data_IF_283398652990
#
_entry.id   IF_283398652990
#
_cell.length_a   1.000
_cell.length_b   1.000
_cell.length_c   1.000
_cell.angle_alpha   90.00
_cell.angle_beta   90.00
_cell.angle_gamma   90.00
#
_symmetry.space_group_name_H-M   'P 1'
#
loop_
_entity.id
_entity.type
_entity.pdbx_description
1 polymer ?
#
# COMPACT_ATOMS: atom_id res chain seq x y z
N UNK A 1 25.27 16.18 -42.19
CA UNK A 1 23.74 16.47 -41.74
C UNK A 1 23.67 16.73 -40.49
N UNK A 2 23.48 17.51 -39.92
CA UNK A 2 23.45 17.60 -38.47
C UNK A 2 22.50 17.12 -37.53
N UNK A 3 22.50 15.71 -37.09
CA UNK A 3 21.91 15.60 -36.20
C UNK A 3 21.33 16.08 -34.56
N UNK A 4 20.26 16.93 -34.54
CA UNK A 4 19.78 17.44 -33.31
C UNK A 4 19.52 16.04 -32.05
N UNK A 5 20.73 16.44 -31.42
CA UNK A 5 20.70 15.31 -29.86
C UNK A 5 19.20 16.00 -29.48
N UNK A 6 18.30 14.69 -29.32
CA UNK A 6 16.96 14.62 -29.00
C UNK A 6 17.26 13.92 -27.42
N UNK A 7 18.27 13.93 -26.89
CA UNK A 7 18.38 13.34 -25.49
C UNK A 7 18.46 14.25 -24.18
N UNK A 8 18.11 15.36 -24.62
CA UNK A 8 18.15 16.24 -23.36
C UNK A 8 17.36 16.91 -22.61
N UNK A 9 15.68 16.22 -23.15
CA UNK A 9 14.63 16.92 -23.29
C UNK A 9 13.40 16.24 -22.04
N UNK A 10 14.27 15.35 -21.39
CA UNK A 10 12.90 13.94 -20.78
C UNK A 10 13.66 14.28 -19.12
N UNK A 11 14.84 14.91 -18.64
CA UNK A 11 15.38 14.28 -17.44
C UNK A 11 14.67 15.93 -16.64
N UNK A 12 13.60 16.10 -16.78
CA UNK A 12 12.93 17.42 -15.91
C UNK A 12 11.32 17.25 -15.49
N UNK A 13 10.96 15.65 -16.01
CA UNK A 13 9.60 15.31 -15.57
C UNK A 13 9.62 14.66 -14.96
N UNK A 14 9.98 14.16 -13.96
CA UNK A 14 9.72 13.22 -13.19
C UNK A 14 9.87 13.71 -11.27
N UNK A 15 10.68 14.78 -11.71
CA UNK A 15 10.42 15.79 -10.14
C UNK A 15 8.82 16.42 -9.73
N UNK A 16 7.86 16.47 -10.86
CA UNK A 16 6.93 16.98 -10.51
C UNK A 16 5.60 16.27 -10.51
N UNK A 17 5.71 15.00 -10.48
CA UNK A 17 4.76 14.20 -9.97
C UNK A 17 4.62 13.91 -8.36
N UNK A 18 4.75 14.63 -7.50
CA UNK A 18 5.05 14.71 -6.01
C UNK A 18 4.44 15.92 -5.34
N UNK A 19 4.37 17.05 -5.79
CA UNK A 19 3.02 18.20 -5.43
C UNK A 19 2.05 17.82 -5.83
N UNK A 20 1.47 17.29 -4.51
CA UNK A 20 -0.18 17.69 -4.61
C UNK A 20 -1.14 16.93 -4.19
N UNK A 21 -1.08 15.94 -2.93
CA UNK A 21 -2.48 15.73 -2.35
C UNK A 21 -2.44 16.36 -0.81
N UNK A 22 -2.89 17.36 -0.76
CA UNK A 22 -2.84 18.08 0.57
C UNK A 22 -4.35 17.22 1.05
N UNK A 23 -3.67 15.74 2.02
CA UNK A 23 -4.51 15.03 2.68
C UNK A 23 -3.67 14.01 3.18
N UNK A 24 -3.61 13.55 4.47
CA UNK A 24 -3.31 12.44 5.14
C UNK A 24 -2.86 11.18 4.97
N UNK A 25 -3.24 10.96 3.88
CA UNK A 25 -3.30 9.93 3.00
C UNK A 25 -2.00 9.32 2.38
N UNK A 26 -1.10 8.48 2.71
CA UNK A 26 0.45 7.85 2.44
C UNK A 26 -0.36 7.00 1.32
N UNK A 27 -0.90 6.36 1.01
CA UNK A 27 -1.40 6.03 -0.17
C UNK A 27 -2.78 5.14 -0.16
N UNK A 28 -3.24 4.89 -1.58
CA UNK A 28 -4.71 4.30 -1.50
C UNK A 28 -4.82 3.30 -2.46
N UNK A 29 -6.00 2.25 -2.98
CA UNK A 29 -5.70 1.64 -3.48
C UNK A 29 -6.70 0.42 -3.72
N UNK A 30 -7.20 -0.52 -4.66
CA UNK A 30 -8.04 -1.00 -5.21
C UNK A 30 -7.54 -2.60 -5.48
N UNK A 31 -7.39 -3.36 -4.67
CA UNK A 31 -7.09 -5.16 -5.12
C UNK A 31 -8.53 -5.55 -5.33
N UNK A 32 -8.45 -6.05 -7.14
CA UNK A 32 -9.28 -6.63 -7.90
C UNK A 32 -9.29 -8.16 -7.46
N UNK A 33 -8.53 -8.58 -7.07
CA UNK A 33 -8.32 -10.01 -6.63
C UNK A 33 -7.30 -10.68 -5.97
N UNK A 34 -8.10 -10.18 -4.77
CA UNK A 34 -6.89 -10.43 -3.55
C UNK A 34 -7.31 -12.16 -2.81
N UNK A 35 -8.07 -12.55 -3.05
CA UNK A 35 -8.86 -13.83 -3.03
C UNK A 35 -8.16 -14.85 -4.14
N UNK A 36 -7.33 -14.30 -4.97
CA UNK A 36 -6.78 -15.70 -5.66
C UNK A 36 -5.38 -14.85 -5.32
N UNK A 37 -4.32 -16.38 -4.96
CA UNK A 37 -2.90 -15.95 -4.58
C UNK A 37 -2.55 -15.79 -5.68
N UNK A 38 -2.39 -14.67 -6.58
CA UNK A 38 -1.41 -14.24 -7.72
C UNK A 38 -1.31 -13.04 -8.35
N UNK A 39 -1.62 -12.00 -6.93
CA UNK A 39 -1.31 -10.39 -7.26
C UNK A 39 0.45 -10.32 -7.67
N UNK A 40 0.84 -10.55 -8.92
CA UNK A 40 2.64 -10.34 -9.19
C UNK A 40 2.27 -8.81 -9.39
N UNK A 41 3.38 -8.68 -8.57
CA UNK A 41 4.50 -7.42 -9.57
C UNK A 41 4.76 -7.72 -10.46
N UNK A 42 5.94 -6.29 -10.93
CA UNK A 42 6.70 -6.60 -11.83
C UNK A 42 7.75 -7.45 -11.72
N UNK A 43 7.99 -8.09 -10.93
CA UNK A 43 9.58 -8.72 -10.39
C UNK A 43 8.62 -10.07 -10.25
N UNK A 44 7.17 -10.42 -10.35
CA UNK A 44 6.51 -11.79 -10.01
C UNK A 44 6.65 -12.45 -8.42
N UNK A 45 6.38 -11.35 -7.90
CA UNK A 45 6.11 -11.68 -6.30
C UNK A 45 4.54 -11.08 -6.30
N UNK A 46 4.42 -11.96 -5.53
CA UNK A 46 2.60 -12.38 -4.68
C UNK A 46 2.75 -10.62 -3.74
N UNK A 47 2.29 -9.27 -4.32
CA UNK A 47 1.80 -8.41 -3.89
C UNK A 47 1.40 -7.63 -4.67
N UNK A 48 -0.06 -7.44 -3.43
CA UNK A 48 -1.38 -7.21 -3.91
C UNK A 48 -1.37 -5.45 -3.83
N UNK A 49 -0.25 -4.89 -3.15
CA UNK A 49 0.02 -3.49 -3.02
C UNK A 49 1.35 -2.49 -3.24
N UNK A 50 1.35 -1.41 -3.64
CA UNK A 50 2.19 -0.71 -4.10
C UNK A 50 3.20 -0.58 -2.60
N UNK A 51 4.35 -0.88 -2.78
CA UNK A 51 5.22 -0.63 -1.65
C UNK A 51 5.54 0.83 -0.81
N UNK A 52 5.63 0.82 -0.09
CA UNK A 52 5.31 2.53 0.68
C UNK A 52 6.60 2.60 1.77
N UNK A 53 7.06 3.79 2.29
CA UNK A 53 8.37 3.23 3.18
C UNK A 53 7.26 3.95 4.39
N UNK A 54 7.86 3.53 5.24
CA UNK A 54 7.32 4.02 7.01
C UNK A 54 8.39 4.43 7.56
N UNK A 55 8.15 5.29 8.59
CA UNK A 55 9.45 5.81 9.98
C UNK A 55 9.04 4.76 10.95
N UNK A 56 10.31 4.67 11.73
CA UNK A 56 10.06 4.25 13.09
C UNK A 56 8.80 5.37 13.81
N UNK A 57 8.29 4.46 14.57
CA UNK A 57 7.61 5.73 15.77
C UNK A 57 6.54 6.36 14.59
N UNK A 58 6.24 6.39 13.64
CA UNK A 58 5.59 6.88 13.13
C UNK A 58 4.02 6.07 13.07
N UNK A 59 3.00 7.26 12.81
CA UNK A 59 1.31 6.49 13.46
C UNK A 59 0.75 6.79 11.97
N UNK A 60 0.24 5.34 11.37
CA UNK A 60 -0.74 5.03 10.46
C UNK A 60 -1.58 4.19 10.77
N UNK A 61 -2.95 4.63 10.14
CA UNK A 61 -4.34 4.55 10.62
C UNK A 61 -4.23 3.79 8.59
N UNK A 62 -4.69 2.46 9.09
CA UNK A 62 -4.60 1.29 7.92
C UNK A 62 -6.24 1.29 8.14
N UNK A 63 -7.34 1.46 6.71
CA UNK A 63 -8.31 1.20 6.34
C UNK A 63 -8.87 0.60 5.46
N UNK A 64 -9.78 -0.61 5.39
CA UNK A 64 -10.61 -1.48 3.92
C UNK A 64 -11.34 -1.75 4.41
N UNK A 65 -12.36 -1.75 3.10
CA UNK A 65 -13.57 -2.37 2.92
C UNK A 65 -13.67 -3.14 1.79
N UNK A 66 -14.54 -4.62 2.11
CA UNK A 66 -14.62 -6.29 0.52
C UNK A 66 -16.00 -5.79 0.37
N UNK A 67 -15.91 -6.39 -0.65
CA UNK A 67 -17.56 -6.06 -1.66
C UNK A 67 -18.33 -7.03 -1.08
N UNK A 68 -17.83 -8.30 0.15
CA UNK A 68 -18.87 -8.93 0.44
C UNK A 68 -18.97 -8.90 2.22
N UNK A 69 -20.29 -9.49 1.76
CA UNK A 69 -20.95 -9.43 3.22
C UNK A 69 -20.57 -10.05 4.47
N UNK A 70 -19.88 -10.95 4.43
CA UNK A 70 -19.28 -11.58 5.51
C UNK A 70 -17.75 -11.92 5.55
N UNK A 71 -16.57 -11.44 4.54
CA UNK A 71 -15.55 -11.44 4.74
C UNK A 71 -15.06 -10.80 6.24
N UNK A 72 -14.50 -11.81 6.37
CA UNK A 72 -13.35 -11.14 7.87
C UNK A 72 -11.73 -11.43 6.50
N UNK A 73 -11.25 -10.21 6.57
CA UNK A 73 -9.97 -10.37 6.12
C UNK A 73 -9.25 -9.54 6.92
N UNK A 74 -8.13 -10.59 7.02
CA UNK A 74 -6.80 -9.62 7.82
C UNK A 74 -5.66 -8.76 6.77
N UNK A 75 -5.64 -7.90 7.45
CA UNK A 75 -4.09 -7.10 7.16
C UNK A 75 -3.06 -7.75 7.46
N UNK A 76 -1.91 -8.10 6.07
CA UNK A 76 -0.85 -8.33 6.78
C UNK A 76 0.39 -6.88 6.48
N UNK A 77 1.08 -6.92 6.86
CA UNK A 77 2.12 -5.33 6.75
C UNK A 77 3.06 -5.95 6.21
N UNK A 78 4.08 -6.56 5.34
CA UNK A 78 5.39 -7.14 5.01
C UNK A 78 6.25 -6.13 4.60
N UNK A 79 7.22 -6.89 5.21
CA UNK A 79 8.36 -6.02 4.45
C UNK A 79 8.66 -6.59 2.80
N UNK A 80 9.10 -5.31 2.52
CA UNK A 80 9.39 -5.30 1.17
C UNK A 80 10.69 -5.97 -0.19
N UNK A 81 11.64 -6.37 1.03
CA UNK A 81 12.72 -6.89 0.50
C UNK A 81 13.05 -8.27 0.88
N UNK A 82 12.36 -8.51 2.36
CA UNK A 82 12.37 -10.14 2.73
C UNK A 82 10.93 -11.01 2.68
N UNK A 83 9.99 -10.14 2.27
CA UNK A 83 8.35 -10.93 2.70
C UNK A 83 7.85 -11.10 4.19
N UNK A 84 9.10 -10.68 4.88
CA UNK A 84 8.76 -10.71 6.32
C UNK A 84 7.47 -10.52 6.97
N UNK A 85 6.35 -10.88 7.95
CA UNK A 85 5.44 -10.33 7.99
C UNK A 85 5.73 -9.58 9.51
N UNK A 86 5.32 -7.61 9.40
CA UNK A 86 5.96 -6.87 10.32
C UNK A 86 4.73 -6.63 11.37
N UNK A 87 3.52 -6.72 10.91
CA UNK A 87 2.34 -6.37 11.55
C UNK A 87 1.17 -7.38 10.69
N UNK A 88 0.28 -7.29 11.61
CA UNK A 88 -1.24 -7.95 10.99
C UNK A 88 -2.38 -7.92 12.48
N UNK A 89 -3.46 -7.07 11.78
CA UNK A 89 -4.59 -6.88 11.93
C UNK A 89 -5.97 -7.49 11.27
N UNK A 90 -7.07 -7.45 11.80
CA UNK A 90 -8.03 -8.08 11.34
C UNK A 90 -9.53 -7.37 11.36
N UNK A 91 -9.02 -6.32 11.68
CA UNK A 91 -9.87 -4.59 11.34
C UNK A 91 -9.09 -3.25 11.29
N UNK A 92 -10.07 -2.28 11.00
CA UNK A 92 -9.06 -1.04 10.76
C UNK A 92 -9.04 -0.39 12.35
N UNK A 93 -7.33 0.25 11.95
CA UNK A 93 -7.37 1.00 12.90
C UNK A 93 -5.59 1.33 12.68
N UNK A 94 -5.11 1.83 13.90
CA UNK A 94 -3.77 2.66 14.10
C UNK A 94 -2.80 1.56 14.24
N UNK A 95 -1.73 2.16 13.33
CA UNK A 95 -0.07 1.22 13.31
C UNK A 95 0.69 2.12 13.64
N UNK A 96 1.88 1.43 14.90
CA UNK A 96 3.08 2.02 14.96
C UNK A 96 4.36 1.44 14.55
N UNK A 97 4.57 1.81 13.52
CA UNK A 97 6.12 0.75 12.78
C UNK A 97 7.18 0.67 14.42
N UNK A 98 7.58 -0.35 14.27
CA UNK A 98 9.24 -0.40 15.44
C UNK A 98 10.42 -0.19 14.92
N UNK A 99 10.56 -0.01 13.51
CA UNK A 99 11.68 0.31 12.81
C UNK A 99 11.08 1.25 11.68
N UNK A 100 11.89 1.81 10.61
CA UNK A 100 11.91 2.41 9.49
C UNK A 100 12.40 1.57 8.40
N UNK A 101 11.48 0.83 7.31
CA UNK A 101 11.30 -0.06 6.66
C UNK A 101 10.62 0.33 5.47
N UNK A 102 11.01 -0.56 4.24
CA UNK A 102 9.86 -0.32 3.03
C UNK A 102 9.04 -1.11 3.20
N UNK A 103 7.37 -1.14 3.43
CA UNK A 103 6.91 -2.29 3.28
C UNK A 103 5.64 -2.47 2.51
N UNK A 104 4.83 -3.68 2.32
CA UNK A 104 3.49 -3.31 1.70
C UNK A 104 2.18 -3.88 2.02
N UNK A 105 1.21 -3.90 1.74
CA UNK A 105 -0.09 -4.56 2.57
C UNK A 105 0.03 -5.81 1.59
N UNK A 106 -0.56 -6.70 2.06
CA UNK A 106 -1.50 -7.88 1.74
C UNK A 106 -2.42 -8.28 2.45
N UNK A 107 -3.63 -8.54 1.58
CA UNK A 107 -5.37 -8.93 2.32
C UNK A 107 -4.92 -10.62 2.43
N UNK A 108 -5.27 -11.38 3.59
CA UNK A 108 -6.14 -12.60 3.78
C UNK A 108 -7.34 -12.65 4.08
N UNK A 109 -8.43 -13.20 2.63
CA UNK A 109 -8.95 -13.73 3.22
C UNK A 109 -9.18 -14.72 4.38
N UNK A 110 -10.25 -14.76 5.14
CA UNK A 110 -10.27 -16.26 6.05
C UNK A 110 -11.42 -17.36 5.35
N UNK A 111 -12.08 -16.89 4.51
CA UNK A 111 -12.53 -17.44 3.56
C UNK A 111 -12.21 -17.61 2.20
N UNK A 112 -11.96 -18.91 1.43
CA UNK A 112 -11.33 -19.06 0.47
C UNK A 112 -12.25 -19.35 -0.53
N UNK A 113 -11.93 -18.28 -1.85
CA UNK A 113 -13.21 -19.03 -2.97
C UNK A 113 -15.10 -18.33 -2.54
N UNK A 114 -15.16 -17.30 -1.49
CA UNK A 114 -16.25 -16.65 -1.27
C UNK A 114 -16.92 -15.86 -2.57
N UNK A 115 -16.12 -15.00 -3.33
CA UNK A 115 -16.55 -13.83 -3.99
C UNK A 115 -16.43 -12.72 -3.45
N UNK A 116 -15.15 -12.83 -2.78
CA UNK A 116 -14.36 -11.69 -2.46
C UNK A 116 -13.18 -10.93 -3.14
N UNK A 117 -14.01 -10.62 -4.44
CA UNK A 117 -12.75 -10.30 -5.40
C UNK A 117 -11.95 -8.76 -4.76
N UNK A 118 -12.89 -7.68 -4.49
CA UNK A 118 -12.14 -6.57 -4.00
C UNK A 118 -11.94 -6.29 -2.96
N UNK A 119 -10.54 -5.67 -2.62
CA UNK A 119 -10.43 -4.78 -1.12
C UNK A 119 -10.00 -3.48 -1.85
N UNK A 120 -11.07 -2.76 -1.14
CA UNK A 120 -10.67 -1.10 -1.22
C UNK A 120 -9.39 -0.79 -0.01
N UNK A 121 -8.73 0.35 0.02
CA UNK A 121 -7.79 0.18 0.92
C UNK A 121 -7.29 1.91 1.36
N UNK A 122 -7.23 2.02 2.12
CA UNK A 122 -6.20 3.66 2.72
C UNK A 122 -5.76 3.09 3.81
N UNK A 123 -4.22 4.16 3.41
CA UNK A 123 -3.53 3.93 4.95
C UNK A 123 -3.08 5.46 4.67
N UNK A 124 -3.58 6.31 5.76
CA UNK A 124 -2.90 7.74 6.43
C UNK A 124 -2.08 7.81 7.49
N UNK A 125 -1.36 8.80 7.30
CA UNK A 125 -0.45 9.04 8.55
C UNK A 125 -1.59 9.36 9.70
N UNK A 126 -1.72 9.14 10.99
CA UNK A 126 -2.33 9.64 12.13
C UNK A 126 -2.46 11.39 11.93
N UNK A 127 -3.54 11.97 12.25
CA UNK A 127 -3.33 13.58 12.91
C UNK A 127 -2.25 13.04 14.11
N UNK A 128 -1.58 13.97 14.40
CA UNK A 128 -0.64 14.58 15.10
C UNK A 128 -1.88 15.36 16.08
N UNK A 129 -1.84 14.47 17.55
CA UNK A 129 -2.65 15.35 18.35
C UNK A 129 -2.49 16.77 19.13
N UNK A 130 -1.72 17.89 18.54
CA UNK A 130 -1.89 19.01 18.54
C UNK A 130 -2.23 19.76 17.81
N UNK A 131 -3.47 19.82 16.39
CA UNK A 131 -3.94 20.32 16.01
C UNK A 131 -5.65 20.19 16.29
N UNK A 132 -5.84 20.06 17.53
CA UNK A 132 -6.75 20.07 18.50
C UNK A 132 -6.72 21.00 19.79
#
# INVERSE_FOLDING_TARGET
MYVPDMQKAVTAGLALAGLQTAGDTVFKGSVLDYAVEKCLDGDGNVRCTKPFLVSKSGCYQVSWSTDGALSHTTLEVRDAGSGDLVYYRDTNGEWRPEKGELVYLDFKPKVWNTGNDTVDYEVKKCRDEEEL
#
